data_IF_839067177468
#
_entry.id   IF_839067177468
#
_cell.length_a   1.000
_cell.length_b   1.000
_cell.length_c   1.000
_cell.angle_alpha   90.00
_cell.angle_beta   90.00
_cell.angle_gamma   90.00
#
_symmetry.space_group_name_H-M   'P 1'
#
loop_
_entity.id
_entity.type
_entity.pdbx_description
1 polymer ?
#
# COMPACT_ATOMS: atom_id res chain seq x y z
N UNK A 1 1.12 -5.53 12.73
CA UNK A 1 1.41 -6.95 13.58
C UNK A 1 0.99 -8.05 13.39
N UNK A 2 -0.31 -8.05 13.47
CA UNK A 2 -1.13 -8.87 12.86
C UNK A 2 -0.73 -9.99 12.24
N UNK A 3 -0.25 -10.02 11.09
CA UNK A 3 0.23 -10.55 9.91
C UNK A 3 0.98 -11.27 10.12
N UNK A 4 2.62 -10.43 11.01
CA UNK A 4 3.80 -11.04 11.71
C UNK A 4 3.82 -12.35 12.72
N UNK A 5 2.26 -11.77 13.41
CA UNK A 5 2.21 -12.69 14.64
C UNK A 5 1.10 -14.10 13.51
N UNK A 6 0.55 -14.10 12.74
CA UNK A 6 0.10 -14.92 11.86
C UNK A 6 1.45 -16.27 11.39
N UNK A 7 2.72 -15.17 10.52
CA UNK A 7 4.23 -15.68 10.22
C UNK A 7 4.79 -16.39 11.33
N UNK A 8 4.73 -15.62 12.78
CA UNK A 8 5.48 -16.64 13.52
C UNK A 8 4.78 -17.62 13.97
N UNK A 9 3.71 -17.69 14.14
CA UNK A 9 2.54 -19.00 14.84
C UNK A 9 3.17 -20.30 13.39
N UNK A 10 2.69 -19.68 12.13
CA UNK A 10 2.95 -20.66 11.12
C UNK A 10 4.48 -21.24 11.15
N UNK A 11 5.60 -20.50 11.41
CA UNK A 11 6.84 -20.98 11.57
C UNK A 11 7.39 -21.86 12.64
N UNK A 12 5.88 -21.61 13.40
CA UNK A 12 5.97 -23.24 15.04
C UNK A 12 6.30 -22.16 16.34
N UNK A 13 6.43 -20.81 16.65
CA UNK A 13 6.62 -20.24 17.70
C UNK A 13 4.64 -20.19 18.29
N UNK A 14 5.32 -19.99 19.55
CA UNK A 14 4.07 -19.80 20.53
C UNK A 14 4.06 -17.93 20.59
N UNK A 15 2.98 -17.83 20.31
CA UNK A 15 2.36 -16.37 19.54
C UNK A 15 1.66 -15.78 20.49
N UNK A 16 1.66 -14.51 21.56
CA UNK A 16 0.59 -13.95 22.44
C UNK A 16 1.02 -12.50 21.76
N UNK A 17 -0.21 -12.13 22.07
CA UNK A 17 0.04 -10.12 21.35
C UNK A 17 -0.30 -9.34 22.39
N UNK A 18 -0.48 -8.30 22.45
CA UNK A 18 -1.18 -6.79 23.77
C UNK A 18 -1.11 -5.82 22.13
N UNK A 19 -2.45 -5.10 22.88
CA UNK A 19 -2.58 -3.92 22.13
C UNK A 19 -3.98 -3.08 22.82
N UNK A 20 -4.06 -1.62 23.25
CA UNK A 20 -4.71 -0.88 23.66
C UNK A 20 -6.08 -1.15 23.49
N UNK A 21 -6.69 -1.51 22.23
CA UNK A 21 -7.68 -2.33 22.03
C UNK A 21 -7.72 -3.31 20.88
N UNK A 22 -8.69 -4.05 20.83
CA UNK A 22 -9.00 -5.08 19.91
C UNK A 22 -10.53 -4.65 19.12
N UNK A 23 -10.64 -4.57 18.01
CA UNK A 23 -11.62 -4.59 17.05
C UNK A 23 -12.04 -5.04 15.49
N UNK A 24 -12.97 -5.12 15.05
CA UNK A 24 -13.04 -5.64 13.65
C UNK A 24 -12.57 -5.04 12.99
N UNK A 25 -12.24 -5.51 11.80
CA UNK A 25 -11.91 -6.84 11.43
C UNK A 25 -10.31 -7.57 12.06
N UNK A 26 -9.84 -6.89 12.85
CA UNK A 26 -8.46 -7.41 13.11
C UNK A 26 -8.88 -8.50 14.21
N UNK A 27 -9.74 -8.13 15.24
CA UNK A 27 -9.78 -9.09 16.69
C UNK A 27 -10.39 -10.16 15.78
N UNK A 28 -11.19 -10.15 15.05
CA UNK A 28 -11.89 -11.62 14.29
C UNK A 28 -11.02 -12.11 14.00
N UNK A 29 -9.64 -11.77 13.11
CA UNK A 29 -8.52 -12.52 12.66
C UNK A 29 -7.85 -13.19 13.52
N UNK A 30 -7.56 -12.20 14.61
CA UNK A 30 -6.59 -13.10 15.52
C UNK A 30 -6.91 -14.19 16.26
N UNK A 31 -8.28 -13.89 16.73
CA UNK A 31 -9.23 -14.84 17.09
C UNK A 31 -9.65 -16.47 15.90
N UNK A 32 -9.66 -16.06 14.82
CA UNK A 32 -9.45 -16.76 14.28
C UNK A 32 -8.30 -17.74 13.85
N UNK A 33 -7.23 -17.05 13.89
CA UNK A 33 -5.97 -17.64 14.16
C UNK A 33 -5.38 -18.31 15.16
N UNK A 34 -6.35 -17.86 16.09
CA UNK A 34 -6.08 -18.46 17.33
C UNK A 34 -4.75 -17.76 18.56
N UNK A 35 -4.62 -16.77 18.21
CA UNK A 35 -3.56 -15.76 18.80
C UNK A 35 -4.13 -15.28 20.08
N UNK A 36 -2.98 -15.71 21.30
CA UNK A 36 -3.58 -15.20 22.70
C UNK A 36 -3.88 -13.83 22.24
N UNK A 37 -4.65 -12.91 22.73
CA UNK A 37 -4.56 -11.40 22.95
C UNK A 37 -4.84 -10.96 24.24
N UNK A 38 -4.37 -9.13 24.40
CA UNK A 38 -4.22 -8.85 26.08
C UNK A 38 -4.32 -7.55 25.82
N UNK A 39 -5.24 -7.23 26.54
CA UNK A 39 -6.08 -5.80 26.16
C UNK A 39 -4.98 -4.81 27.26
N UNK A 40 -4.85 -3.44 26.64
CA UNK A 40 -4.10 -2.96 27.54
C UNK A 40 -2.26 -3.04 27.26
N UNK A 41 -1.57 -2.11 28.39
CA UNK A 41 -0.17 -2.31 28.41
C UNK A 41 0.13 -2.44 29.65
N UNK A 42 -0.58 -2.94 30.63
CA UNK A 42 -0.13 -2.99 32.13
C UNK A 42 0.99 -4.16 32.33
N UNK A 43 1.94 -3.25 32.98
CA UNK A 43 3.04 -3.72 33.59
C UNK A 43 3.36 -4.78 34.10
N UNK A 44 2.06 -5.59 34.71
CA UNK A 44 1.46 -6.84 35.38
C UNK A 44 0.92 -7.65 34.33
N UNK A 45 0.74 -7.45 33.04
CA UNK A 45 0.13 -8.14 32.30
C UNK A 45 1.12 -8.22 31.06
N UNK A 46 1.95 -8.31 30.99
CA UNK A 46 3.04 -8.63 29.95
C UNK A 46 3.46 -10.03 30.56
N UNK A 47 3.19 -10.62 29.54
CA UNK A 47 3.64 -12.18 29.82
C UNK A 47 4.73 -12.32 29.73
N UNK A 48 5.07 -13.53 30.62
CA UNK A 48 6.36 -14.18 30.77
C UNK A 48 6.83 -14.50 28.58
N UNK A 49 8.23 -14.57 28.37
CA UNK A 49 8.54 -14.53 26.67
C UNK A 49 10.19 -14.81 26.36
N UNK A 50 10.32 -15.09 25.61
CA UNK A 50 11.98 -15.95 25.41
C UNK A 50 12.77 -14.02 24.65
N UNK A 51 11.15 -13.54 23.98
CA UNK A 51 11.59 -12.62 22.90
C UNK A 51 10.42 -11.51 22.70
N UNK A 52 10.50 -9.97 23.25
CA UNK A 52 9.39 -9.27 23.40
C UNK A 52 9.52 -8.70 21.77
N UNK A 53 8.57 -8.74 20.27
CA UNK A 53 8.45 -7.62 19.59
C UNK A 53 7.56 -6.80 19.80
N UNK A 54 8.41 -5.26 19.70
CA UNK A 54 8.15 -4.16 19.81
C UNK A 54 7.70 -3.14 18.45
N UNK A 55 6.47 -3.48 18.50
CA UNK A 55 5.34 -2.51 17.42
C UNK A 55 5.92 -1.16 17.49
N UNK A 56 5.78 -0.17 15.95
CA UNK A 56 6.28 1.28 15.54
C UNK A 56 5.64 2.30 16.82
N UNK A 57 4.20 1.75 15.99
CA UNK A 57 3.06 2.66 17.21
C UNK A 57 3.52 3.03 18.85
N UNK A 58 4.69 1.84 19.38
CA UNK A 58 4.79 2.08 21.13
C UNK A 58 5.93 2.84 21.47
N UNK A 59 6.22 3.78 22.33
CA UNK A 59 6.85 4.35 22.50
C UNK A 59 7.58 4.19 23.95
N UNK A 60 8.50 5.06 24.42
CA UNK A 60 8.74 5.30 25.85
C UNK A 60 7.89 5.82 26.25
N UNK A 61 7.18 5.30 27.59
CA UNK A 61 6.27 6.13 28.49
C UNK A 61 4.99 5.09 28.34
N UNK A 62 5.24 4.10 27.56
CA UNK A 62 4.17 2.92 27.48
C UNK A 62 4.60 1.54 28.74
N UNK A 63 3.71 1.08 29.87
CA UNK A 63 4.10 0.67 30.91
C UNK A 63 4.76 -0.61 30.46
N UNK A 64 4.49 -1.84 29.18
CA UNK A 64 5.10 -2.84 29.22
C UNK A 64 6.57 -2.42 28.53
N UNK A 65 6.75 -1.48 27.57
CA UNK A 65 7.91 -1.23 27.04
C UNK A 65 9.01 -0.82 28.11
N UNK A 66 8.71 0.19 29.17
CA UNK A 66 9.39 0.78 30.40
C UNK A 66 9.58 -0.88 31.15
N UNK A 67 8.50 -1.65 31.00
CA UNK A 67 9.22 -2.61 32.11
C UNK A 67 10.30 -3.60 31.49
N UNK A 68 10.06 -4.01 30.04
CA UNK A 68 11.12 -4.99 28.89
C UNK A 68 12.45 -4.12 28.80
N UNK A 69 12.63 -2.80 28.95
CA UNK A 69 14.12 -1.79 29.19
C UNK A 69 14.49 -1.99 30.61
N UNK A 70 14.03 -1.71 32.02
CA UNK A 70 14.32 -1.57 33.35
C UNK A 70 14.71 -3.25 33.97
N UNK A 71 13.87 -4.00 33.12
CA UNK A 71 14.70 -5.87 33.73
C UNK A 71 15.34 -6.28 32.14
N UNK A 72 15.76 -5.29 31.17
CA UNK A 72 16.50 -5.72 30.02
C UNK A 72 16.18 -7.14 29.27
N UNK A 73 15.12 -6.84 29.47
CA UNK A 73 14.19 -8.13 28.55
C UNK A 73 14.62 -8.26 26.78
N UNK A 74 14.65 -9.42 26.29
CA UNK A 74 15.02 -9.58 25.15
C UNK A 74 14.26 -8.91 24.15
N UNK A 75 14.60 -8.06 23.21
CA UNK A 75 13.53 -7.51 22.82
C UNK A 75 14.01 -7.08 21.46
N UNK A 76 12.99 -7.25 20.18
CA UNK A 76 13.40 -6.87 18.93
C UNK A 76 12.32 -5.80 18.05
N UNK A 77 12.55 -5.10 17.15
CA UNK A 77 11.33 -4.46 16.29
C UNK A 77 10.60 -5.75 15.24
N UNK A 78 9.27 -5.38 15.04
CA UNK A 78 8.94 -5.86 14.14
C UNK A 78 9.29 -6.96 12.80
N UNK A 79 9.82 -5.61 12.14
CA UNK A 79 10.52 -5.84 11.24
C UNK A 79 11.87 -6.54 10.97
N UNK A 80 12.59 -5.98 12.34
CA UNK A 80 13.38 -7.26 12.59
C UNK A 80 13.64 -8.50 12.86
N UNK A 81 12.75 -9.38 13.24
CA UNK A 81 12.10 -10.38 13.99
C UNK A 81 11.44 -10.75 12.40
N UNK A 82 10.48 -10.44 11.76
CA UNK A 82 10.55 -10.76 10.18
C UNK A 82 11.84 -10.85 9.25
N UNK A 83 12.45 -9.72 9.43
CA UNK A 83 13.85 -10.34 8.22
C UNK A 83 14.73 -11.82 8.63
N UNK A 84 14.75 -12.29 10.08
CA UNK A 84 15.32 -13.23 10.48
C UNK A 84 14.27 -14.27 10.09
N UNK A 85 12.91 -14.41 10.07
CA UNK A 85 12.06 -15.55 9.41
C UNK A 85 12.03 -15.39 8.36
N UNK A 86 12.94 -14.50 7.33
CA UNK A 86 13.08 -14.32 5.86
C UNK A 86 14.54 -14.56 5.23
N UNK A 87 15.38 -14.66 6.18
CA UNK A 87 16.90 -15.03 6.18
C UNK A 87 17.17 -15.93 4.37
N UNK A 88 16.65 -16.77 4.77
CA UNK A 88 16.69 -18.33 3.53
C UNK A 88 15.46 -18.21 2.51
N UNK A 89 15.02 -16.73 2.59
CA UNK A 89 14.03 -16.65 1.12
C UNK A 89 14.33 -16.31 0.04
N UNK A 90 13.63 -16.79 -1.12
CA UNK A 90 13.92 -15.86 -2.39
C UNK A 90 12.86 -13.96 -1.71
N UNK A 91 12.97 -13.19 -1.30
CA UNK A 91 12.14 -12.17 -1.37
C UNK A 91 12.42 -11.07 -2.29
N UNK A 92 10.68 -10.69 -2.94
CA UNK A 92 10.31 -9.85 -3.34
C UNK A 92 9.64 -8.57 -2.52
N UNK A 93 10.75 -7.53 -2.37
CA UNK A 93 10.55 -6.60 -1.58
C UNK A 93 9.85 -5.49 -2.67
N UNK A 94 8.63 -5.27 -2.34
CA UNK A 94 7.71 -4.11 -3.56
C UNK A 94 8.07 -2.76 -2.51
N UNK A 95 8.46 -1.82 -3.21
CA UNK A 95 8.50 0.02 -2.04
C UNK A 95 8.06 1.00 -3.35
N UNK A 96 8.02 2.10 -2.59
CA UNK A 96 7.65 2.99 -3.35
C UNK A 96 6.61 3.73 -2.87
N UNK A 97 6.92 4.96 -3.50
CA UNK A 97 5.98 5.93 -2.40
C UNK A 97 4.09 5.64 -2.55
N UNK A 98 3.79 5.11 -3.82
CA UNK A 98 2.44 4.60 -4.61
C UNK A 98 2.95 3.24 -5.17
N UNK A 99 1.44 2.54 -4.97
CA UNK A 99 1.26 1.51 -5.65
C UNK A 99 2.05 -0.24 -4.80
N UNK A 100 2.49 0.32 -3.93
CA UNK A 100 3.19 -1.51 -3.23
C UNK A 100 2.40 -2.41 -2.84
N UNK A 101 0.97 -1.73 -2.17
CA UNK A 101 -0.15 -3.02 -1.91
C UNK A 101 -0.47 -3.13 -3.73
N UNK A 102 -1.00 -2.68 -3.98
CA UNK A 102 -1.14 -3.10 -5.52
C UNK A 102 -0.66 -4.53 -6.30
N UNK A 103 0.76 -3.77 -6.54
CA UNK A 103 1.81 -4.72 -6.88
C UNK A 103 1.88 -5.89 -6.49
N UNK A 104 1.99 -5.87 -4.77
CA UNK A 104 2.67 -7.06 -3.96
C UNK A 104 1.83 -7.52 -4.12
N UNK A 105 0.14 -7.49 -4.63
CA UNK A 105 -0.81 -8.09 -4.17
C UNK A 105 -0.99 -8.84 -5.74
N UNK A 106 -0.88 -8.10 -6.56
CA UNK A 106 -0.54 -8.54 -8.39
C UNK A 106 0.14 -9.56 -8.26
N UNK A 107 1.61 -9.47 -7.76
CA UNK A 107 2.56 -10.48 -7.67
C UNK A 107 2.46 -11.81 -6.88
N UNK A 108 1.88 -11.69 -5.97
CA UNK A 108 1.54 -12.75 -5.29
C UNK A 108 0.24 -13.74 -5.68
N UNK A 109 -0.74 -13.11 -6.50
CA UNK A 109 -1.96 -13.40 -7.07
C UNK A 109 -1.27 -14.28 -8.83
N UNK A 110 -0.62 -14.10 -8.77
CA UNK A 110 0.43 -14.39 -10.47
C UNK A 110 0.64 -15.88 -9.63
N UNK A 111 1.91 -15.71 -8.65
CA UNK A 111 2.76 -16.69 -8.14
C UNK A 111 1.47 -17.92 -7.72
N UNK A 112 0.24 -17.63 -6.73
CA UNK A 112 -0.60 -18.38 -6.40
C UNK A 112 -1.45 -18.71 -7.96
N UNK A 113 -1.81 -18.02 -8.50
CA UNK A 113 -2.63 -18.89 -9.74
C UNK A 113 -1.71 -20.39 -10.64
N UNK A 114 -0.66 -19.57 -10.88
CA UNK A 114 0.78 -20.15 -11.16
C UNK A 114 1.14 -21.61 -9.93
N UNK A 115 0.10 -22.09 -9.07
CA UNK A 115 0.14 -23.10 -8.11
C UNK A 115 1.26 -23.32 -6.89
N UNK A 116 1.84 -22.04 -6.97
CA UNK A 116 2.92 -22.00 -5.98
C UNK A 116 2.83 -21.31 -4.66
N UNK A 117 2.91 -22.05 -3.33
CA UNK A 117 2.62 -21.94 -2.15
C UNK A 117 3.34 -20.60 -1.36
N UNK A 118 3.61 -19.47 -1.88
CA UNK A 118 4.56 -18.19 -1.53
C UNK A 118 4.33 -18.13 -0.21
N UNK A 119 5.24 -17.42 0.27
CA UNK A 119 4.90 -16.66 1.48
C UNK A 119 4.44 -15.50 1.22
N UNK A 120 3.86 -14.29 2.06
CA UNK A 120 3.64 -13.04 2.03
C UNK A 120 3.29 -12.44 2.75
N UNK A 121 3.56 -11.09 2.56
CA UNK A 121 2.95 -10.30 3.69
C UNK A 121 2.43 -8.45 3.12
N UNK A 122 1.64 -8.31 3.20
CA UNK A 122 0.86 -7.12 2.21
C UNK A 122 -0.23 -6.62 3.21
N UNK A 123 0.24 -4.96 3.34
CA UNK A 123 -1.17 -4.25 4.13
C UNK A 123 -2.23 -4.53 3.02
N UNK A 124 -3.29 -4.05 3.86
CA UNK A 124 -4.57 -4.13 3.43
C UNK A 124 -5.53 -5.63 2.69
N UNK A 125 -6.51 -5.38 1.73
CA UNK A 125 -7.37 -6.52 1.92
C UNK A 125 -7.13 -6.42 0.57
N UNK A 126 -7.18 -7.79 -0.51
CA UNK A 126 -8.23 -8.45 -1.59
C UNK A 126 -9.30 -9.37 -1.54
N UNK A 127 -10.09 -9.79 -2.03
CA UNK A 127 -10.63 -10.35 -2.74
C UNK A 127 -10.14 -12.14 -2.85
N UNK A 128 -8.87 -12.05 -3.59
CA UNK A 128 -8.10 -13.10 -4.25
C UNK A 128 -7.50 -13.64 -3.21
N UNK A 129 -7.48 -13.38 -1.73
CA UNK A 129 -6.89 -13.92 -0.66
C UNK A 129 -7.40 -13.99 0.66
N UNK A 130 -7.34 -14.88 1.20
CA UNK A 130 -8.18 -15.21 2.69
C UNK A 130 -7.20 -14.13 3.74
N UNK A 131 -6.36 -13.84 3.89
CA UNK A 131 -5.36 -13.40 4.44
C UNK A 131 -4.47 -12.05 3.87
N UNK A 132 -4.11 -11.45 4.54
CA UNK A 132 -3.03 -10.48 4.46
C UNK A 132 -1.60 -11.10 4.25
N UNK A 133 -1.19 -12.04 5.36
CA UNK A 133 -0.46 -12.69 5.68
C UNK A 133 -0.22 -14.08 5.44
N UNK A 134 0.76 -14.74 5.40
CA UNK A 134 0.65 -15.93 5.16
C UNK A 134 2.46 -16.55 5.11
N UNK A 135 3.08 -17.42 5.70
CA UNK A 135 4.43 -18.08 5.99
C UNK A 135 4.64 -19.16 4.35
N UNK A 136 3.89 -19.25 3.54
CA UNK A 136 4.13 -20.31 2.43
C UNK A 136 4.87 -21.22 2.88
N UNK A 137 4.96 -22.70 2.20
CA UNK A 137 6.14 -23.46 1.92
C UNK A 137 7.12 -23.25 0.86
N UNK A 138 6.91 -22.71 -0.65
CA UNK A 138 8.13 -21.81 -1.27
C UNK A 138 8.81 -21.28 -1.04
N UNK A 139 10.37 -21.27 -1.47
CA UNK A 139 11.20 -20.17 -1.17
C UNK A 139 10.95 -19.15 -1.15
N UNK A 140 9.58 -18.70 -2.38
CA UNK A 140 9.65 -17.23 -2.42
C UNK A 140 8.83 -16.36 -1.34
N UNK A 141 9.03 -15.56 -1.29
CA UNK A 141 8.08 -14.46 0.04
C UNK A 141 7.83 -13.10 -0.59
N UNK A 142 6.83 -12.49 -0.81
CA UNK A 142 6.36 -11.47 -1.64
C UNK A 142 5.57 -10.39 -0.35
N UNK A 143 6.88 -8.65 -0.28
CA UNK A 143 6.44 -8.46 0.87
C UNK A 143 6.15 -6.75 0.56
N UNK A 144 5.00 -5.96 1.28
CA UNK A 144 4.81 -5.06 0.95
C UNK A 144 6.08 -4.39 1.90
N UNK A 145 7.04 -3.21 1.03
CA UNK A 145 8.44 -2.47 1.66
C UNK A 145 8.08 -1.04 1.92
N UNK A 146 7.64 -1.02 3.31
CA UNK A 146 7.53 0.96 3.59
C UNK A 146 8.85 0.84 4.38
N UNK A 147 9.16 2.82 3.54
CA UNK A 147 10.10 3.62 3.95
C UNK A 147 9.62 3.93 5.62
N UNK A 148 9.18 3.34 6.15
CA UNK A 148 8.59 3.92 7.34
C UNK A 148 9.49 3.93 8.49
N UNK A 149 10.24 4.35 9.65
CA UNK A 149 10.90 3.80 10.39
C UNK A 149 10.54 2.63 11.44
N UNK A 150 11.44 1.85 11.79
CA UNK A 150 11.29 0.24 12.69
C UNK A 150 10.25 0.28 14.13
N UNK A 151 11.15 1.39 14.50
CA UNK A 151 10.53 0.84 16.06
C UNK A 151 10.96 2.69 16.66
N UNK A 152 10.65 2.67 17.94
CA UNK A 152 11.20 3.84 18.57
C UNK A 152 12.93 3.83 18.90
N UNK A 153 12.95 3.12 19.05
CA UNK A 153 14.50 2.35 19.03
C UNK A 153 15.36 2.06 18.20
N UNK A 154 14.87 2.08 17.13
CA UNK A 154 15.17 1.72 15.86
C UNK A 154 14.77 2.50 14.37
N UNK A 155 15.13 3.59 14.32
CA UNK A 155 15.15 4.60 13.45
C UNK A 155 15.28 3.90 11.56
N UNK A 156 15.89 3.34 11.50
CA UNK A 156 15.81 3.01 10.18
C UNK A 156 14.87 2.26 9.88
N UNK A 157 14.77 2.80 8.01
CA UNK A 157 13.13 1.88 7.70
C UNK A 157 13.21 0.20 6.98
N UNK A 158 12.01 -0.01 7.69
CA UNK A 158 11.42 -1.43 7.78
C UNK A 158 11.92 -2.05 6.64
N UNK A 159 12.25 -1.81 5.67
CA UNK A 159 12.57 -2.64 4.57
C UNK A 159 13.97 -2.82 4.30
N UNK A 160 14.63 -2.26 5.19
CA UNK A 160 16.52 -2.52 5.48
C UNK A 160 16.31 -3.89 5.92
N UNK A 161 15.48 -4.38 7.16
CA UNK A 161 15.37 -5.46 7.75
C UNK A 161 15.16 -6.59 6.61
N UNK A 162 14.67 -6.75 5.49
CA UNK A 162 13.82 -7.13 4.54
C UNK A 162 15.11 -8.44 3.79
N UNK A 163 16.41 -7.86 4.01
CA UNK A 163 17.41 -8.24 2.95
C UNK A 163 16.93 -8.84 1.26
N UNK A 164 15.91 -8.04 1.24
CA UNK A 164 15.77 -8.46 -0.88
C UNK A 164 16.44 -8.99 -1.31
N UNK A 165 15.73 -9.99 -2.30
CA UNK A 165 16.72 -10.96 -3.09
C UNK A 165 16.73 -9.95 -4.16
N UNK A 166 15.38 -9.46 -4.35
CA UNK A 166 14.16 -8.77 -5.80
C UNK A 166 13.71 -7.51 -5.26
N UNK A 167 14.10 -6.15 -5.66
CA UNK A 167 13.73 -5.31 -5.04
C UNK A 167 12.58 -4.40 -6.40
N UNK A 168 11.39 -4.39 -6.10
CA UNK A 168 11.13 -3.48 -7.16
C UNK A 168 10.42 -1.85 -6.78
N UNK A 169 11.17 -0.92 -7.65
CA UNK A 169 10.52 0.42 -7.14
C UNK A 169 9.63 1.16 -7.76
N UNK A 170 8.76 1.38 -7.15
CA UNK A 170 7.61 1.96 -8.06
C UNK A 170 7.66 3.11 -8.23
N UNK A 171 8.15 4.05 -7.47
CA UNK A 171 8.07 5.85 -7.98
C UNK A 171 8.84 5.99 -6.63
N UNK A 172 9.31 7.22 -6.27
CA UNK A 172 9.84 8.20 -4.98
C UNK A 172 9.26 9.40 -5.07
N UNK A 173 8.44 9.65 -4.18
CA UNK A 173 8.03 10.98 -3.85
C UNK A 173 8.20 11.32 -2.18
N UNK A 174 8.23 12.42 -2.21
CA UNK A 174 8.21 13.24 -0.89
C UNK A 174 6.78 12.80 -0.30
N UNK A 175 6.85 12.06 0.90
CA UNK A 175 5.55 11.37 1.57
C UNK A 175 6.14 11.35 3.17
N UNK A 176 5.40 11.42 3.84
CA UNK A 176 6.02 11.05 5.58
C UNK A 176 6.80 12.54 6.51
N UNK A 177 6.11 13.58 6.19
CA UNK A 177 6.95 14.42 6.75
C UNK A 177 6.91 14.94 8.36
N UNK A 178 6.15 13.22 8.76
CA UNK A 178 6.56 13.41 10.36
C UNK A 178 7.98 12.92 10.62
N UNK A 179 8.59 12.16 9.79
CA UNK A 179 10.02 11.59 10.10
C UNK A 179 10.59 11.82 8.87
N UNK A 180 10.18 12.73 7.83
CA UNK A 180 11.18 12.92 7.05
C UNK A 180 11.81 14.19 6.68
N UNK A 181 12.32 15.08 6.30
CA UNK A 181 12.64 16.88 6.31
C UNK A 181 12.38 16.85 4.72
N UNK A 182 12.77 15.96 4.04
CA UNK A 182 12.58 16.22 2.38
C UNK A 182 13.11 14.99 1.35
N UNK A 183 12.78 15.25 0.04
CA UNK A 183 13.16 13.86 -0.39
C UNK A 183 14.61 13.28 -0.25
N UNK A 184 15.51 14.12 -0.16
CA UNK A 184 17.22 13.78 0.14
C UNK A 184 16.54 13.12 1.37
N UNK A 185 16.23 13.14 2.44
CA UNK A 185 15.99 11.81 3.22
C UNK A 185 15.65 10.18 3.12
N UNK A 186 13.93 10.55 1.82
CA UNK A 186 13.65 9.90 1.33
C UNK A 186 14.89 8.34 0.57
N UNK A 187 15.20 9.51 -0.23
CA UNK A 187 16.56 9.02 -1.55
C UNK A 187 17.72 8.15 -0.76
N UNK A 188 18.02 8.98 0.62
CA UNK A 188 18.81 8.25 1.31
C UNK A 188 18.66 6.97 1.80
N UNK A 189 17.27 6.33 2.23
CA UNK A 189 17.04 5.33 2.72
C UNK A 189 16.70 4.43 1.52
N UNK A 190 16.43 4.60 0.53
CA UNK A 190 16.47 3.34 -0.89
C UNK A 190 17.72 3.41 -1.22
N UNK A 191 18.60 4.06 -1.06
CA UNK A 191 19.45 4.35 -1.21
C UNK A 191 20.61 3.01 -0.03
N UNK A 192 20.18 3.22 1.09
CA UNK A 192 20.64 2.16 2.04
C UNK A 192 20.13 0.96 1.41
N UNK A 193 18.87 0.66 1.59
CA UNK A 193 17.94 -0.62 0.55
C UNK A 193 18.51 -1.14 -0.98
N UNK A 194 19.52 -0.35 -1.40
CA UNK A 194 19.90 -0.71 -2.75
C UNK A 194 21.27 -1.44 -2.14
N UNK A 195 22.07 -0.92 -1.54
CA UNK A 195 23.17 -1.60 -0.84
C UNK A 195 23.41 -2.90 -0.37
N UNK A 196 22.04 -3.26 0.20
CA UNK A 196 21.87 -4.38 1.08
C UNK A 196 21.90 -5.81 -0.01
N UNK A 197 21.76 -4.86 -1.35
CA UNK A 197 21.02 -6.48 -2.03
C UNK A 197 22.12 -7.27 -2.54
N UNK A 198 22.11 -8.16 -2.50
CA UNK A 198 22.79 -9.01 -2.82
C UNK A 198 23.31 -9.13 -4.59
N UNK A 199 24.69 -9.29 -4.86
CA UNK A 199 24.61 -9.18 -6.25
C UNK A 199 24.68 -10.00 -7.57
N UNK A 200 23.83 -11.16 -6.91
CA UNK A 200 22.61 -11.93 -8.14
C UNK A 200 21.60 -11.20 -7.67
N UNK A 201 20.81 -10.35 -7.41
CA UNK A 201 19.81 -9.84 -6.73
C UNK A 201 19.35 -8.63 -8.24
N UNK A 202 17.74 -8.82 -8.00
CA UNK A 202 17.19 -7.85 -9.48
C UNK A 202 16.90 -6.41 -8.90
N UNK A 203 16.75 -5.18 -9.26
CA UNK A 203 16.18 -4.02 -9.01
C UNK A 203 15.34 -4.08 -10.45
N UNK A 204 14.06 -3.72 -10.26
CA UNK A 204 12.97 -2.99 -11.15
C UNK A 204 12.46 -1.85 -10.99
N UNK A 205 12.73 -0.97 -12.02
CA UNK A 205 12.53 0.45 -11.51
C UNK A 205 12.19 1.40 -12.42
N UNK A 206 11.27 2.36 -13.03
CA UNK A 206 11.18 2.66 -14.09
C UNK A 206 12.01 3.94 -14.60
N UNK A 207 12.89 4.00 -15.40
CA UNK A 207 14.29 4.92 -15.84
C UNK A 207 13.25 6.52 -16.25
N UNK A 208 12.67 6.36 -16.60
CA UNK A 208 11.63 7.60 -16.95
C UNK A 208 10.94 8.53 -15.30
N UNK A 209 10.95 7.69 -14.26
CA UNK A 209 11.18 8.64 -12.93
C UNK A 209 12.71 8.47 -12.21
N UNK A 210 12.40 10.13 -12.80
CA UNK A 210 13.63 10.91 -12.46
C UNK A 210 14.05 11.01 -10.55
N UNK A 211 13.59 10.95 -9.80
CA UNK A 211 13.98 10.45 -8.22
C UNK A 211 14.28 8.87 -7.89
N UNK A 212 14.03 8.02 -8.96
CA UNK A 212 14.09 6.65 -8.22
C UNK A 212 16.17 6.45 -9.73
N UNK A 213 15.69 7.02 -10.81
CA UNK A 213 16.73 7.41 -11.53
C UNK A 213 17.95 7.83 -10.69
N UNK A 214 17.75 9.00 -10.12
CA UNK A 214 19.00 9.44 -9.46
C UNK A 214 19.44 8.51 -7.74
N UNK A 215 18.70 7.95 -7.48
CA UNK A 215 18.98 7.03 -6.58
C UNK A 215 19.77 5.70 -7.20
N UNK A 216 19.06 5.28 -8.21
CA UNK A 216 20.10 4.18 -8.79
C UNK A 216 21.24 4.38 -8.98
N UNK A 217 21.80 5.65 -10.05
CA UNK A 217 22.87 6.76 -10.17
C UNK A 217 23.92 6.57 -9.11
N UNK A 218 23.35 6.78 -7.62
CA UNK A 218 24.19 6.82 -6.32
C UNK A 218 24.94 5.67 -6.52
N UNK A 219 24.52 4.49 -7.16
CA UNK A 219 25.71 3.54 -6.68
C UNK A 219 24.18 1.90 -6.94
N UNK A 220 24.42 1.65 -7.95
CA UNK A 220 24.04 -0.47 -7.51
C UNK A 220 25.40 -1.96 -8.11
N UNK A 221 24.90 -2.38 -7.33
CA UNK A 221 25.73 -3.68 -7.33
C UNK A 221 25.13 -5.48 -7.59
N UNK A 222 24.00 -5.17 -7.97
CA UNK A 222 23.19 -6.29 -8.22
C UNK A 222 22.59 -5.93 -10.12
N UNK A 223 21.99 -6.58 -10.65
CA UNK A 223 21.11 -6.39 -11.72
C UNK A 223 20.37 -6.12 -11.74
N UNK A 224 20.25 -4.70 -12.60
CA UNK A 224 18.85 -4.01 -12.53
C UNK A 224 18.29 -3.90 -13.89
N UNK A 225 17.01 -3.67 -14.19
CA UNK A 225 15.97 -3.67 -14.83
C UNK A 225 15.29 -2.12 -15.34
N UNK A 226 15.60 -1.69 -15.87
CA UNK A 226 15.16 -0.40 -16.16
C UNK A 226 13.72 -0.70 -17.21
N UNK A 227 12.48 -0.16 -16.74
CA UNK A 227 11.24 0.10 -17.49
C UNK A 227 11.35 1.40 -18.56
N UNK A 228 11.45 1.50 -19.62
CA UNK A 228 11.48 2.25 -20.74
C UNK A 228 13.07 2.73 -21.07
N UNK A 229 13.67 1.68 -20.31
CA UNK A 229 15.44 1.65 -21.14
C UNK A 229 15.56 0.22 -21.43
N UNK A 230 17.42 -0.15 -22.15
CA UNK A 230 17.58 -1.12 -22.39
C UNK A 230 16.72 -2.53 -22.78
N UNK A 231 15.58 -2.36 -23.59
CA UNK A 231 14.69 -3.32 -24.25
C UNK A 231 13.33 -3.49 -23.55
N UNK A 232 13.11 -3.03 -22.54
CA UNK A 232 11.81 -2.85 -22.39
C UNK A 232 11.54 -1.71 -22.01
N UNK A 233 9.92 -1.68 -22.26
CA UNK A 233 9.09 -0.59 -22.98
C UNK A 233 7.73 -0.60 -22.63
N UNK A 234 7.27 0.24 -21.76
CA UNK A 234 5.84 0.28 -21.31
C UNK A 234 5.18 1.56 -21.94
N UNK A 235 3.85 1.23 -22.55
CA UNK A 235 3.51 2.31 -23.34
C UNK A 235 2.01 1.74 -22.57
N UNK A 236 1.49 3.19 -22.07
CA UNK A 236 0.17 2.79 -21.44
C UNK A 236 -0.83 3.66 -22.58
N UNK A 237 -0.10 4.20 -23.61
CA UNK A 237 -1.93 4.73 -24.26
C UNK A 237 -1.84 3.56 -25.50
N UNK A 238 -1.02 2.79 -25.52
CA UNK A 238 -1.38 1.96 -26.64
C UNK A 238 -1.61 0.12 -25.83
N UNK A 239 -1.49 0.41 -23.94
CA UNK A 239 -1.51 -0.57 -23.54
C UNK A 239 -0.72 -1.68 -23.86
N UNK A 240 0.40 -1.67 -23.90
CA UNK A 240 1.87 -2.23 -24.73
C UNK A 240 3.08 -2.72 -23.26
N UNK A 241 3.06 -3.87 -23.36
CA UNK A 241 4.64 -4.11 -22.54
C UNK A 241 5.28 -4.41 -23.58
N UNK A 242 6.73 -4.03 -24.17
CA UNK A 242 7.28 -4.43 -25.00
C UNK A 242 8.83 -4.86 -24.12
N UNK A 243 9.21 -5.73 -24.59
CA UNK A 243 10.21 -6.72 -24.39
C UNK A 243 11.18 -7.79 -25.13
N UNK A 244 12.46 -6.90 -25.67
CA UNK A 244 12.94 -7.28 -26.63
C UNK A 244 12.71 -7.66 -28.10
N UNK A 245 11.89 -6.99 -28.73
CA UNK A 245 11.03 -6.55 -29.72
C UNK A 245 9.92 -7.38 -29.58
N UNK A 246 9.37 -8.17 -28.24
CA UNK A 246 7.93 -8.96 -28.32
C UNK A 246 7.15 -8.00 -27.88
N UNK A 247 5.67 -8.19 -28.27
CA UNK A 247 4.77 -6.93 -27.97
C UNK A 247 3.85 -7.92 -26.73
N UNK A 248 3.28 -7.42 -25.59
CA UNK A 248 2.80 -7.89 -25.10
C UNK A 248 1.32 -6.97 -24.99
N UNK A 249 0.25 -7.18 -24.85
CA UNK A 249 -1.13 -6.71 -24.87
C UNK A 249 -1.65 -6.86 -23.42
N UNK A 250 -1.97 -5.62 -22.80
CA UNK A 250 -2.61 -5.39 -21.36
C UNK A 250 -4.06 -4.72 -21.00
N UNK A 251 -4.20 -4.22 -22.49
CA UNK A 251 -5.77 -3.93 -22.60
C UNK A 251 -7.00 -4.61 -21.94
N UNK A 252 -6.94 -5.92 -21.65
CA UNK A 252 -8.21 -6.92 -21.05
C UNK A 252 -7.74 -6.94 -19.44
N UNK A 253 -6.88 -6.06 -18.95
CA UNK A 253 -6.51 -6.94 -17.53
C UNK A 253 -7.46 -5.17 -16.97
N UNK A 254 -7.89 -5.95 -15.45
CA UNK A 254 -9.41 -5.52 -14.89
C UNK A 254 -8.95 -4.13 -14.34
N UNK A 255 -7.50 -4.00 -13.80
CA UNK A 255 -7.67 -2.40 -13.11
C UNK A 255 -7.52 -1.30 -14.22
N UNK A 256 -7.88 -0.28 -14.02
CA UNK A 256 -7.98 0.94 -14.44
C UNK A 256 -6.66 1.91 -13.92
N UNK A 257 -6.38 2.10 -14.99
CA UNK A 257 -5.46 3.63 -14.66
C UNK A 257 -4.10 3.49 -15.25
N UNK A 258 -3.21 4.15 -15.22
CA UNK A 258 -1.88 4.72 -15.68
C UNK A 258 -0.93 3.78 -14.52
N UNK A 259 -1.60 4.26 -13.04
CA UNK A 259 -0.75 3.54 -12.01
C UNK A 259 -0.61 2.07 -11.99
N UNK A 260 -2.14 1.44 -12.07
CA UNK A 260 -2.27 0.04 -12.20
C UNK A 260 -1.45 -0.83 -14.02
N UNK A 261 -1.55 0.30 -14.42
CA UNK A 261 -0.47 -0.49 -15.85
C UNK A 261 0.87 -0.82 -15.27
N UNK A 262 1.33 0.87 -14.39
CA UNK A 262 2.62 0.27 -14.10
C UNK A 262 2.63 -0.34 -13.01
N UNK A 263 1.57 -1.08 -12.18
CA UNK A 263 1.84 -1.61 -11.00
C UNK A 263 1.80 -4.03 -11.82
N UNK A 264 1.35 -3.70 -12.87
CA UNK A 264 0.96 -4.55 -13.95
C UNK A 264 2.63 -5.06 -14.68
N UNK A 265 3.02 -4.06 -15.36
CA UNK A 265 4.37 -4.07 -15.60
C UNK A 265 5.29 -4.89 -15.12
N UNK A 266 5.50 -4.10 -13.83
CA UNK A 266 6.01 -4.49 -12.51
C UNK A 266 5.92 -5.76 -12.54
N UNK A 267 4.86 -6.25 -11.81
CA UNK A 267 4.33 -7.52 -11.52
C UNK A 267 4.90 -8.71 -12.70
N UNK A 268 4.30 -8.45 -14.21
CA UNK A 268 4.77 -9.12 -15.01
C UNK A 268 6.60 -9.74 -15.12
N UNK A 269 6.95 -8.39 -14.91
CA UNK A 269 8.12 -8.46 -14.86
C UNK A 269 9.43 -9.01 -13.90
N UNK A 270 8.93 -8.93 -12.53
CA UNK A 270 8.85 -9.94 -11.16
C UNK A 270 8.61 -11.53 -11.13
N UNK A 271 7.55 -11.64 -12.16
CA UNK A 271 7.01 -13.32 -12.09
C UNK A 271 8.60 -13.72 -13.11
N UNK A 272 8.99 -13.47 -14.23
CA UNK A 272 9.83 -13.49 -15.11
C UNK A 272 10.83 -13.86 -14.30
N UNK A 273 11.39 -13.52 -13.56
CA UNK A 273 12.57 -13.58 -12.67
C UNK A 273 12.98 -14.84 -12.01
N UNK A 274 11.44 -15.53 -11.99
CA UNK A 274 11.55 -16.75 -11.57
C UNK A 274 11.00 -17.87 -12.38
N UNK A 275 11.22 -17.79 -14.07
CA UNK A 275 10.47 -18.50 -14.91
C UNK A 275 9.38 -18.58 -15.22
N UNK A 276 8.60 -17.38 -14.89
CA UNK A 276 6.75 -17.90 -15.40
C UNK A 276 7.09 -16.10 -16.57
N UNK A 277 6.47 -16.97 -17.49
CA UNK A 277 6.26 -16.34 -18.81
C UNK A 277 5.25 -15.06 -18.57
N UNK A 278 5.53 -14.03 -19.48
CA UNK A 278 4.69 -12.81 -19.83
C UNK A 278 3.68 -13.04 -19.73
N UNK A 279 3.20 -14.12 -20.82
CA UNK A 279 1.70 -14.95 -21.02
C UNK A 279 1.25 -15.58 -20.10
N UNK A 280 1.53 -16.06 -19.25
CA UNK A 280 1.50 -16.89 -18.11
C UNK A 280 0.81 -15.72 -16.97
N UNK A 281 1.85 -14.95 -16.66
CA UNK A 281 1.62 -13.58 -16.06
C UNK A 281 0.42 -13.00 -16.03
N UNK A 282 0.00 -12.48 -17.32
CA UNK A 282 -0.79 -12.03 -17.94
C UNK A 282 -2.44 -12.59 -18.13
N UNK A 283 -2.30 -13.72 -18.07
CA UNK A 283 -3.59 -14.56 -18.29
C UNK A 283 -3.64 -14.59 -16.25
N UNK A 284 -3.01 -14.90 -15.72
CA UNK A 284 -3.28 -15.17 -14.29
C UNK A 284 -3.86 -13.74 -13.55
N UNK A 285 -3.47 -12.34 -14.01
CA UNK A 285 -3.48 -11.01 -13.89
C UNK A 285 -5.38 -10.85 -14.29
N UNK A 286 -5.96 -11.23 -15.52
CA UNK A 286 -7.24 -11.33 -15.82
C UNK A 286 -8.49 -11.47 -15.19
N UNK A 287 -7.58 -12.77 -14.23
CA UNK A 287 -8.47 -13.10 -12.96
C UNK A 287 -8.34 -12.28 -11.55
N UNK A 288 -7.35 -11.67 -11.61
CA UNK A 288 -7.00 -10.10 -10.10
C UNK A 288 -8.38 -9.38 -10.37
N UNK A 289 -8.86 -9.67 -8.85
CA UNK A 289 -10.16 -8.91 -8.41
C UNK A 289 -9.54 -7.50 -7.89
N UNK A 290 -8.50 -7.87 -7.51
CA UNK A 290 -7.94 -6.09 -6.99
C UNK A 290 -7.92 -5.96 -5.70
N UNK A 291 -7.44 -5.00 -4.89
CA UNK A 291 -7.68 -4.93 -3.69
C UNK A 291 -8.62 -3.56 -3.35
N UNK A 292 -9.48 -4.01 -2.00
CA UNK A 292 -10.05 -3.22 -1.45
C UNK A 292 -9.76 -1.43 -1.06
N UNK A 293 -10.68 -0.78 -1.42
CA UNK A 293 -10.43 0.72 -1.42
C UNK A 293 -9.04 1.09 -2.39
N UNK A 294 -8.91 0.22 -3.48
CA UNK A 294 -8.08 0.70 -4.68
C UNK A 294 -8.90 0.84 -6.26
N UNK A 295 -9.36 2.40 -5.94
CA UNK A 295 -10.66 2.00 -6.94
C UNK A 295 -11.47 1.17 -7.37
N UNK A 296 -11.77 0.54 -5.75
CA UNK A 296 -12.95 -0.57 -5.32
C UNK A 296 -14.28 -0.17 -5.70
N UNK A 297 -14.85 -0.79 -6.80
CA UNK A 297 -16.24 -0.72 -6.72
C UNK A 297 -16.96 -1.17 -5.92
N UNK A 298 -18.02 -0.19 -5.23
CA UNK A 298 -18.91 -0.64 -3.90
C UNK A 298 -20.05 -1.42 -4.63
N UNK A 299 -20.98 0.00 -5.24
CA UNK A 299 -22.38 -0.26 -6.03
C UNK A 299 -22.63 0.50 -6.68
N UNK A 300 -23.68 0.16 -7.17
CA UNK A 300 -24.72 1.13 -8.25
C UNK A 300 -25.78 1.22 -8.15
N UNK A 301 -26.51 2.15 -7.61
CA UNK A 301 -27.76 2.43 -7.02
C UNK A 301 -28.35 3.83 -7.61
N UNK A 302 -29.29 4.07 -8.33
CA UNK A 302 -30.56 4.24 -9.40
C UNK A 302 -29.62 4.93 -10.15
N UNK A 303 -28.92 4.49 -11.04
CA UNK A 303 -27.39 4.74 -11.64
C UNK A 303 -26.30 4.96 -11.28
N UNK A 304 -26.23 5.70 -10.10
CA UNK A 304 -25.17 6.37 -9.69
C UNK A 304 -24.45 5.10 -9.08
N UNK A 305 -22.70 5.14 -9.80
CA UNK A 305 -22.00 4.30 -8.92
C UNK A 305 -21.33 4.72 -8.12
N UNK A 306 -20.77 3.58 -7.33
CA UNK A 306 -19.87 4.54 -6.12
C UNK A 306 -18.48 4.14 -6.21
N UNK A 307 -17.40 4.62 -5.82
CA UNK A 307 -16.23 4.15 -5.71
C UNK A 307 -15.43 4.67 -4.51
N UNK A 308 -14.49 3.59 -3.86
CA UNK A 308 -13.68 3.72 -2.95
C UNK A 308 -12.62 3.75 -3.16
N UNK A 309 -11.59 4.70 -2.50
CA UNK A 309 -10.30 4.53 -2.66
C UNK A 309 -9.11 5.32 -2.19
N UNK A 310 -8.15 4.35 -1.49
CA UNK A 310 -6.87 5.15 -0.18
C UNK A 310 -6.41 6.30 -0.31
N UNK A 311 -6.36 6.66 -1.88
CA UNK A 311 -5.79 8.12 -2.25
C UNK A 311 -5.65 9.12 -1.24
N UNK A 312 -4.97 9.82 -1.13
CA UNK A 312 -4.89 10.89 -0.05
C UNK A 312 -3.30 11.99 -0.27
N UNK A 313 -2.53 11.07 -1.22
CA UNK A 313 -1.45 12.36 -1.63
C UNK A 313 -2.33 13.26 -3.10
N UNK A 314 -1.51 14.38 -3.63
CA UNK A 314 -1.92 14.70 -4.83
C UNK A 314 -1.66 14.14 -5.95
N UNK A 315 -0.24 13.39 -6.13
CA UNK A 315 -0.52 12.73 -7.35
C UNK A 315 -0.96 11.44 -7.34
N UNK A 316 -1.35 10.48 -5.96
CA UNK A 316 -2.30 9.39 -6.20
C UNK A 316 -3.67 9.70 -6.43
N UNK A 317 -4.54 10.96 -5.49
CA UNK A 317 -5.76 11.61 -6.39
C UNK A 317 -5.50 12.08 -7.60
N UNK A 318 -4.75 12.49 -8.17
CA UNK A 318 -4.65 13.00 -9.54
C UNK A 318 -5.04 11.66 -10.26
N UNK A 319 -3.86 10.69 -9.91
CA UNK A 319 -4.57 9.21 -10.90
C UNK A 319 -5.58 8.73 -10.79
N UNK A 320 -6.14 8.76 -9.47
CA UNK A 320 -7.43 8.08 -9.51
C UNK A 320 -8.85 8.96 -10.03
N UNK A 321 -8.64 10.26 -10.21
CA UNK A 321 -9.23 10.94 -10.95
C UNK A 321 -9.12 11.11 -12.21
N UNK A 322 -8.16 10.76 -12.60
CA UNK A 322 -7.67 10.52 -14.26
C UNK A 322 -8.07 9.06 -14.65
N UNK A 323 -8.10 8.34 -13.91
CA UNK A 323 -8.55 6.83 -14.30
C UNK A 323 -9.93 6.64 -13.80
N UNK A 324 -10.61 7.26 -12.99
CA UNK A 324 -11.79 7.25 -13.41
C UNK A 324 -12.86 8.19 -14.65
N UNK A 325 -12.14 8.85 -15.44
CA UNK A 325 -12.64 9.76 -15.92
C UNK A 325 -12.18 9.36 -17.62
N UNK A 326 -11.09 8.42 -17.61
CA UNK A 326 -10.79 7.90 -18.92
C UNK A 326 -11.47 6.72 -19.11
N UNK A 327 -12.48 6.51 -17.88
CA UNK A 327 -13.43 4.82 -17.95
C UNK A 327 -14.52 5.67 -18.48
N UNK A 328 -14.44 6.46 -18.19
CA UNK A 328 -16.04 7.09 -18.11
C UNK A 328 -15.85 8.77 -18.56
N UNK A 329 -15.61 8.88 -19.85
CA UNK A 329 -15.52 10.24 -20.36
C UNK A 329 -16.50 11.44 -20.56
N UNK A 330 -17.86 11.06 -20.91
CA UNK A 330 -18.93 11.42 -20.90
C UNK A 330 -20.07 11.58 -19.66
N UNK A 331 -19.86 11.01 -18.18
CA UNK A 331 -20.50 11.13 -17.07
C UNK A 331 -19.68 12.17 -16.42
N UNK A 332 -20.77 12.36 -15.38
CA UNK A 332 -20.61 13.06 -14.29
C UNK A 332 -19.86 12.65 -13.46
N UNK A 333 -18.84 13.24 -12.50
CA UNK A 333 -17.91 13.05 -11.31
C UNK A 333 -17.94 13.44 -10.41
N UNK A 334 -18.30 13.36 -9.06
CA UNK A 334 -18.01 14.21 -7.93
C UNK A 334 -16.64 13.72 -6.97
N UNK A 335 -16.03 13.43 -6.81
CA UNK A 335 -14.79 13.65 -5.73
C UNK A 335 -15.92 13.61 -4.75
N UNK A 336 -15.14 13.23 -3.55
CA UNK A 336 -15.16 13.21 -1.70
C UNK A 336 -13.97 12.74 -1.24
N UNK A 337 -13.64 14.14 -0.76
CA UNK A 337 -11.80 13.86 -0.45
C UNK A 337 -11.87 14.07 1.15
N UNK A 338 -10.98 13.23 2.06
CA UNK A 338 -10.87 13.49 3.20
C UNK A 338 -9.22 13.23 3.49
N UNK A 339 -8.67 14.46 3.54
CA UNK A 339 -7.01 14.26 4.00
C UNK A 339 -6.49 13.72 5.23
N UNK A 340 -6.23 12.68 5.69
CA UNK A 340 -6.31 11.96 7.09
C UNK A 340 -4.63 11.89 7.02
N UNK A 341 -3.54 11.97 6.09
CA UNK A 341 -2.18 11.60 6.51
C UNK A 341 -1.92 12.73 7.21
N UNK A 342 -0.66 13.07 7.61
CA UNK A 342 0.04 13.75 8.74
C UNK A 342 0.53 15.24 7.39
N UNK A 343 1.27 14.59 6.63
CA UNK A 343 1.53 15.29 5.48
C UNK A 343 0.64 16.56 5.18
N UNK A 344 -0.43 15.67 4.35
CA UNK A 344 -1.74 16.18 3.99
C UNK A 344 -2.35 17.60 4.83
N UNK A 345 -2.76 17.00 6.44
CA UNK A 345 -2.85 17.78 7.03
C UNK A 345 -2.56 18.82 7.69
N UNK A 346 -1.08 18.92 7.36
CA UNK A 346 -0.18 20.36 7.69
C UNK A 346 -0.65 21.21 6.61
N UNK A 347 -1.14 20.44 5.64
CA UNK A 347 -1.42 21.88 4.51
C UNK A 347 0.38 21.91 3.81
N UNK A 348 1.28 20.78 3.60
CA UNK A 348 2.24 20.99 2.73
C UNK A 348 2.07 20.86 1.08
N UNK A 349 1.00 20.02 0.80
CA UNK A 349 0.96 19.87 -0.38
C UNK A 349 -0.74 21.13 -1.04
N UNK A 350 -0.23 22.29 -0.59
CA UNK A 350 -1.38 23.09 -0.93
C UNK A 350 -1.89 23.54 -2.20
N UNK A 351 -0.32 24.12 -2.68
CA UNK A 351 -0.57 24.24 -4.31
C UNK A 351 -0.86 23.45 -4.84
N UNK A 352 -0.33 22.04 -4.89
CA UNK A 352 -0.14 20.70 -6.13
C UNK A 352 -1.84 19.89 -5.66
N UNK A 353 -2.59 20.28 -4.61
CA UNK A 353 -3.84 19.34 -4.60
C UNK A 353 -4.79 20.20 -5.23
N UNK A 354 -5.10 21.52 -5.33
CA UNK A 354 -6.29 21.89 -6.47
C UNK A 354 -6.04 21.25 -7.84
N UNK A 355 -4.91 21.10 -8.62
CA UNK A 355 -4.40 20.74 -9.59
C UNK A 355 -5.28 19.14 -10.03
N UNK A 356 -4.94 18.51 -8.44
CA UNK A 356 -5.32 17.21 -8.61
C UNK A 356 -6.79 16.67 -8.66
N UNK A 357 -7.61 17.55 -8.77
CA UNK A 357 -9.08 17.30 -9.19
C UNK A 357 -9.97 18.19 -10.59
N UNK A 358 -8.55 18.15 -11.12
CA UNK A 358 -8.76 18.65 -12.48
C UNK A 358 -9.69 17.76 -13.45
N UNK A 359 -9.80 16.58 -12.93
CA UNK A 359 -9.89 15.44 -13.96
C UNK A 359 -11.53 15.14 -13.41
N UNK A 360 -12.13 15.80 -12.23
CA UNK A 360 -13.61 15.71 -11.53
C UNK A 360 -14.29 16.85 -12.27
N UNK A 361 -15.70 17.01 -12.16
CA UNK A 361 -16.70 17.96 -12.87
C UNK A 361 -16.95 19.18 -11.15
N UNK A 362 -16.97 18.01 -10.37
CA UNK A 362 -16.82 18.79 -9.03
C UNK A 362 -16.10 17.90 -7.75
N UNK A 363 -15.97 18.65 -6.78
CA UNK A 363 -15.30 17.97 -5.23
C UNK A 363 -15.98 18.74 -4.37
N UNK A 364 -15.94 17.51 -2.89
CA UNK A 364 -15.89 18.02 -1.82
C UNK A 364 -15.11 17.55 -0.78
N UNK A 365 -14.36 18.08 0.14
CA UNK A 365 -13.14 17.82 0.82
C UNK A 365 -13.74 18.39 2.45
N UNK A 366 -13.39 17.37 3.13
CA UNK A 366 -13.19 17.67 4.59
C UNK A 366 -11.84 18.34 4.96
N UNK A 367 -11.73 18.84 5.73
CA UNK A 367 -10.56 20.03 6.05
C UNK A 367 -10.78 20.25 7.64
N UNK A 368 -10.88 19.70 8.43
CA UNK A 368 -11.35 20.51 10.08
C UNK A 368 -10.69 21.33 10.24
N UNK A 369 -9.05 21.04 10.28
CA UNK A 369 -7.70 22.22 10.43
C UNK A 369 -8.13 23.56 9.35
N UNK A 370 -9.25 23.77 8.23
CA UNK A 370 -9.37 24.95 7.38
C UNK A 370 -7.73 25.06 6.85
N UNK A 371 -6.96 24.20 6.55
CA UNK A 371 -5.76 24.54 6.14
C UNK A 371 -5.74 24.90 4.71
N UNK A 372 -6.86 24.80 4.06
CA UNK A 372 -6.87 24.75 2.22
C UNK A 372 -7.75 25.43 2.54
N UNK A 373 -7.79 27.04 2.10
CA UNK A 373 -8.94 27.80 2.02
C UNK A 373 -9.50 27.64 0.75
N UNK A 374 -10.52 26.81 -0.10
CA UNK A 374 -11.17 26.00 -0.80
C UNK A 374 -12.70 26.20 -1.11
N UNK A 375 -13.21 26.80 -1.56
CA UNK A 375 -14.94 27.32 -1.32
C UNK A 375 -15.48 25.69 -1.33
N UNK A 376 -15.31 24.60 -1.74
CA UNK A 376 -15.69 23.28 -1.78
C UNK A 376 -15.21 22.40 -0.41
N UNK A 377 -14.13 23.05 0.75
CA UNK A 377 -14.03 22.53 1.27
C UNK A 377 -14.89 22.75 2.95
N UNK A 378 -15.06 22.19 4.03
CA UNK A 378 -15.81 21.47 4.70
C UNK A 378 -14.86 21.77 5.91
N UNK A 379 -14.94 21.95 7.30
CA UNK A 379 -14.51 21.73 8.73
C UNK A 379 -15.46 20.32 9.58
N UNK A 380 -16.76 20.08 8.96
CA UNK A 380 -17.46 19.33 9.77
C UNK A 380 -17.91 18.08 8.61
N UNK A 381 -18.02 17.14 9.21
CA UNK A 381 -18.39 15.63 8.21
C UNK A 381 -19.84 15.78 8.43
N UNK A 382 -20.82 15.97 9.46
CA UNK A 382 -22.11 16.76 8.50
C UNK A 382 -22.54 17.28 8.17
N UNK A 383 -21.91 18.75 7.69
CA UNK A 383 -21.97 19.92 6.89
C UNK A 383 -21.69 19.34 5.15
N UNK A 384 -20.56 18.86 5.42
CA UNK A 384 -20.10 17.76 4.03
C UNK A 384 -21.38 17.18 3.65
N UNK A 385 -22.37 15.94 4.47
CA UNK A 385 -22.94 14.88 4.07
C UNK A 385 -24.84 15.82 3.54
N UNK A 386 -24.72 17.14 4.30
CA UNK A 386 -25.64 17.67 4.09
C UNK A 386 -25.17 18.47 3.07
N UNK A 387 -24.66 18.93 1.90
CA UNK A 387 -24.23 19.51 0.74
C UNK A 387 -23.94 18.54 -0.06
N UNK A 388 -23.56 17.38 0.38
CA UNK A 388 -23.11 16.13 -1.16
C UNK A 388 -25.26 15.45 -1.31
N UNK A 389 -25.63 15.41 0.34
CA UNK A 389 -27.12 15.32 0.00
C UNK A 389 -28.06 15.67 -1.21
N UNK A 390 -27.75 17.43 -1.32
CA UNK A 390 -28.82 18.01 -2.12
C UNK A 390 -28.06 18.02 -3.22
N UNK A 391 -27.38 17.22 -3.86
CA UNK A 391 -26.43 17.44 -5.21
C UNK A 391 -26.08 16.04 -5.40
N UNK A 392 -25.98 14.99 -5.10
CA UNK A 392 -25.82 13.47 -4.99
C UNK A 392 -26.81 13.20 -6.42
N UNK A 393 -27.83 13.89 -6.93
CA UNK A 393 -28.15 12.95 -8.16
C UNK A 393 -28.41 13.67 -9.39
N UNK A 394 -27.58 14.68 -9.04
CA UNK A 394 -26.38 15.67 -10.23
C UNK A 394 -25.70 14.60 -11.15
N UNK A 395 -24.99 13.61 -9.92
CA UNK A 395 -24.14 12.92 -10.54
C UNK A 395 -23.75 11.26 -11.03
N UNK A 396 -23.37 11.13 -11.99
CA UNK A 396 -23.49 9.49 -12.26
C UNK A 396 -22.63 8.89 -11.70
N UNK A 397 -21.43 9.02 -10.66
CA UNK A 397 -20.31 8.62 -10.12
C UNK A 397 -19.62 9.61 -9.09
N UNK A 398 -19.81 8.76 -8.11
CA UNK A 398 -19.29 9.37 -6.80
C UNK A 398 -17.71 8.37 -6.32
N UNK A 399 -16.64 9.55 -6.33
CA UNK A 399 -15.09 9.27 -5.64
C UNK A 399 -14.91 9.20 -4.84
N UNK A 400 -14.77 8.90 -3.90
CA UNK A 400 -14.88 8.89 -2.29
C UNK A 400 -12.87 8.28 -2.17
N UNK A 401 -12.36 9.77 -1.77
CA UNK A 401 -10.85 9.26 -1.54
C UNK A 401 -10.55 10.02 -0.52
N UNK A 402 -10.02 8.53 0.68
CA UNK A 402 -9.81 8.63 2.01
C UNK A 402 -8.79 7.62 2.45
N UNK A 403 -7.68 7.87 3.96
CA UNK A 403 -7.02 7.11 4.29
C UNK A 403 -7.60 6.66 5.67
N UNK A 404 -8.94 7.42 5.77
CA UNK A 404 -9.54 7.12 7.12
C UNK A 404 -10.70 6.00 6.74
N UNK A 405 -11.45 6.07 7.55
CA UNK A 405 -12.61 4.91 7.96
C UNK A 405 -13.51 5.53 6.64
N UNK A 406 -13.64 4.77 5.36
CA UNK A 406 -14.52 5.20 4.31
C UNK A 406 -15.99 5.04 4.75
N UNK A 407 -16.75 4.29 5.04
CA UNK A 407 -18.01 3.84 5.36
C UNK A 407 -18.78 5.11 5.89
N UNK A 408 -18.24 5.66 6.88
CA UNK A 408 -19.00 6.84 7.34
C UNK A 408 -19.06 7.71 5.88
N UNK A 409 -19.08 7.85 4.99
CA UNK A 409 -19.35 8.55 3.94
C UNK A 409 -19.92 7.81 2.64
N UNK A 410 -19.71 6.38 2.73
CA UNK A 410 -20.07 5.19 1.97
C UNK A 410 -21.50 5.16 2.75
N UNK A 411 -21.82 4.71 3.61
CA UNK A 411 -23.25 4.25 4.56
C UNK A 411 -24.06 5.75 4.24
N UNK A 412 -24.07 6.87 5.29
CA UNK A 412 -24.92 7.67 4.31
C UNK A 412 -25.19 7.79 2.76
N UNK A 413 -24.30 8.00 1.77
CA UNK A 413 -24.56 8.02 0.19
C UNK A 413 -25.41 6.89 0.16
N UNK A 414 -25.37 5.58 0.63
CA UNK A 414 -26.04 4.36 0.28
C UNK A 414 -27.78 4.83 0.51
N UNK A 415 -27.64 5.18 1.95
CA UNK A 415 -29.10 5.52 2.77
C UNK A 415 -29.77 6.76 2.00
N UNK A 416 -29.02 7.62 1.33
CA UNK A 416 -29.60 9.00 1.10
C UNK A 416 -29.94 9.09 -0.68
N UNK A 417 -29.52 7.67 -1.24
CA UNK A 417 -29.71 6.99 -2.53
C UNK A 417 -31.16 5.93 -2.78
N UNK A 418 -31.06 5.35 -1.40
CA UNK A 418 -32.14 4.22 -1.12
C UNK A 418 -33.45 4.85 -1.04
N UNK A 419 -32.97 5.73 -0.60
CA UNK A 419 -34.35 6.74 0.34
C UNK A 419 -35.47 7.36 -0.91
N UNK A 420 -34.69 7.37 -1.82
CA UNK A 420 -35.70 8.62 -3.21
C UNK A 420 -36.10 7.35 -3.86
#
# INVERSE_FOLDING_TARGET
MAGLAQILKESGHDVSGADAKFYPPMSDYLKKIGIKTIEGYKKKSLPDADLYVIGNALSRGNECVEEILDQKLPYVSGPEMLGKELKNRNVFAISGTHGKTTTSYMLAHIFLDQGREIGYLVGGISDDFDNSACLGKDPIFVIEADEYDSAFFDKRSKFIHYSPTNLIINNIEFDHADIFNDIEDIKKQFHHLIKIIKSSGNIIYFDDDSTSKEVIEKGIWCNKIGINSNGVKADFKSKELIIDDEIFQLNELPLIGEHNFKNYVCSILSAKLVGISETESINSLKKFKGVKRRMDFIKEISGIRIYDDFAHHPTAIKLSCSAIRNKYSDKKILGLIELGSNTMSSGYHKENLINSFDSLDEFLMLDPNKNYKINNAFDSENELLKNLEEKIFDYDIILIMTNKDSRKFINPIINSIEKK
#
